data_IF_273464265784
#
_entry.id   IF_273464265784
#
_cell.length_a   1.000
_cell.length_b   1.000
_cell.length_c   1.000
_cell.angle_alpha   90.00
_cell.angle_beta   90.00
_cell.angle_gamma   90.00
#
_symmetry.space_group_name_H-M   'P 1'
#
loop_
_entity.id
_entity.type
_entity.pdbx_description
1 polymer ?
#
# COMPACT_ATOMS: atom_id res chain seq x y z
N UNK A 1 20.79 -9.68 11.47
CA UNK A 1 21.89 -10.51 12.22
C UNK A 1 23.18 -10.36 12.95
N UNK A 2 24.21 -9.73 12.20
CA UNK A 2 25.34 -9.51 12.88
C UNK A 2 25.22 -8.11 13.31
N UNK A 3 25.13 -7.04 13.15
CA UNK A 3 24.48 -5.89 13.60
C UNK A 3 23.57 -5.74 14.66
N UNK A 4 22.62 -6.90 14.45
CA UNK A 4 21.64 -6.28 15.53
C UNK A 4 22.66 -7.21 17.18
N UNK A 5 22.97 -8.32 16.55
CA UNK A 5 24.09 -9.11 18.08
C UNK A 5 25.52 -7.46 18.59
N UNK A 6 25.40 -7.20 17.35
CA UNK A 6 26.61 -5.94 17.95
C UNK A 6 25.62 -5.07 18.91
N UNK A 7 25.16 -4.43 18.32
CA UNK A 7 23.81 -3.74 19.12
C UNK A 7 24.01 -4.08 20.36
N UNK A 8 23.28 -5.66 20.81
CA UNK A 8 23.02 -6.15 21.59
C UNK A 8 24.04 -6.12 22.80
N UNK A 9 24.91 -6.35 22.52
CA UNK A 9 26.55 -6.78 23.57
C UNK A 9 27.11 -5.61 23.89
N UNK A 10 27.29 -4.34 22.61
CA UNK A 10 27.41 -2.69 23.11
C UNK A 10 26.17 -2.34 24.30
N UNK A 11 25.16 -3.00 24.46
CA UNK A 11 24.18 -2.53 24.73
C UNK A 11 24.54 -3.29 26.54
N UNK A 12 24.57 -4.75 26.59
CA UNK A 12 24.51 -5.31 27.49
C UNK A 12 26.37 -4.29 28.36
N UNK A 13 26.72 -4.46 27.29
CA UNK A 13 28.28 -4.13 27.78
C UNK A 13 28.47 -2.78 28.96
N UNK A 14 27.68 -1.47 28.33
CA UNK A 14 27.18 -0.55 28.63
C UNK A 14 26.51 -0.22 30.20
N UNK A 15 25.58 -1.54 30.06
CA UNK A 15 24.74 -1.56 31.28
C UNK A 15 25.38 -2.07 32.47
N UNK A 16 27.00 -3.23 31.87
CA UNK A 16 27.39 -3.94 33.34
C UNK A 16 28.21 -3.17 33.87
N UNK A 17 28.79 -2.17 33.00
CA UNK A 17 29.91 -1.05 33.39
C UNK A 17 28.87 -0.06 34.65
N UNK A 18 27.64 0.33 34.23
CA UNK A 18 26.65 1.43 34.61
C UNK A 18 26.34 0.57 36.15
N UNK A 19 26.36 -0.89 36.07
CA UNK A 19 26.18 -1.30 37.13
C UNK A 19 26.83 -1.67 37.99
N UNK A 20 28.55 -1.74 37.65
CA UNK A 20 29.13 -1.84 38.41
C UNK A 20 29.84 -0.18 39.27
N UNK A 21 29.66 0.31 38.15
CA UNK A 21 29.78 2.46 38.93
C UNK A 21 29.01 2.51 39.77
N UNK A 22 27.50 1.73 39.85
CA UNK A 22 26.46 1.97 40.87
C UNK A 22 27.24 1.60 41.98
N UNK A 23 27.23 0.37 41.90
CA UNK A 23 28.00 -0.50 42.92
C UNK A 23 29.05 0.87 44.12
N UNK A 24 30.01 1.23 43.21
CA UNK A 24 31.65 1.41 43.23
C UNK A 24 30.67 3.19 44.12
N UNK A 25 29.90 3.52 43.48
CA UNK A 25 29.34 4.65 44.18
C UNK A 25 28.96 4.57 45.75
N UNK A 26 27.81 3.84 46.21
CA UNK A 26 27.96 3.11 47.40
C UNK A 26 29.33 3.16 48.74
N UNK A 27 29.93 2.82 48.31
CA UNK A 27 31.33 2.82 48.80
C UNK A 27 32.39 4.11 48.66
N UNK A 28 31.80 4.76 47.27
CA UNK A 28 33.22 5.94 47.54
C UNK A 28 33.08 7.07 47.95
N UNK A 29 34.75 7.37 48.53
CA UNK A 29 35.12 8.60 48.82
C UNK A 29 34.32 9.97 48.48
N UNK A 30 33.34 10.94 49.04
CA UNK A 30 32.87 12.10 48.95
C UNK A 30 33.83 12.54 47.82
N UNK A 31 35.30 12.59 47.42
CA UNK A 31 35.96 13.48 46.24
C UNK A 31 35.82 12.69 45.37
N UNK A 32 35.62 11.18 44.54
CA UNK A 32 35.23 10.71 44.21
C UNK A 32 34.07 10.48 43.32
N UNK A 33 32.64 10.21 44.31
CA UNK A 33 31.19 10.02 44.18
C UNK A 33 31.21 11.73 42.89
N UNK A 34 31.04 12.43 42.99
CA UNK A 34 31.01 13.19 41.16
C UNK A 34 31.41 12.74 40.64
N UNK A 35 32.33 12.30 40.37
CA UNK A 35 33.06 12.07 38.99
C UNK A 35 32.04 10.38 38.14
N UNK A 36 31.85 9.63 39.65
CA UNK A 36 31.10 8.46 39.34
C UNK A 36 29.58 8.72 38.71
N UNK A 37 29.48 9.58 39.06
CA UNK A 37 27.71 10.21 39.14
C UNK A 37 27.67 10.84 37.68
N UNK A 38 29.20 11.95 37.28
CA UNK A 38 28.83 11.91 36.13
C UNK A 38 29.00 10.53 35.11
N UNK A 39 30.01 10.06 35.24
CA UNK A 39 30.32 8.63 34.04
C UNK A 39 29.19 8.00 33.96
N UNK A 40 27.91 7.61 34.83
CA UNK A 40 26.84 7.20 35.43
C UNK A 40 25.66 7.82 34.83
N UNK A 41 25.76 9.34 34.34
CA UNK A 41 25.03 10.28 33.81
C UNK A 41 25.27 9.41 32.17
N UNK A 42 26.07 10.11 31.52
CA UNK A 42 26.87 9.34 30.43
C UNK A 42 26.32 8.09 29.88
N UNK A 43 26.73 7.05 30.67
CA UNK A 43 26.97 5.61 30.39
C UNK A 43 24.55 5.69 30.42
N UNK A 44 24.10 5.99 31.09
CA UNK A 44 22.80 5.57 31.08
C UNK A 44 22.53 6.62 29.53
N UNK A 45 22.36 7.51 29.49
CA UNK A 45 22.45 8.36 28.43
C UNK A 45 22.80 7.07 27.24
N UNK A 46 24.15 6.91 27.15
CA UNK A 46 24.58 5.87 25.90
C UNK A 46 23.66 4.90 26.00
N UNK A 47 23.40 4.41 27.61
CA UNK A 47 22.12 2.93 27.29
C UNK A 47 21.14 2.93 26.58
N UNK A 48 20.39 4.30 26.68
CA UNK A 48 18.94 4.56 26.52
C UNK A 48 19.47 4.47 24.79
N UNK A 49 20.24 5.56 24.18
CA UNK A 49 20.66 5.65 22.81
C UNK A 49 21.13 4.00 22.09
N UNK A 50 21.43 3.10 23.02
CA UNK A 50 21.73 1.56 22.19
C UNK A 50 20.45 1.40 22.42
N UNK A 51 19.60 1.20 22.77
CA UNK A 51 18.56 0.42 23.35
C UNK A 51 17.34 0.48 22.40
N UNK A 52 17.62 1.94 21.91
CA UNK A 52 16.41 3.04 21.18
C UNK A 52 16.96 1.96 20.19
N UNK A 53 18.05 2.51 19.27
CA UNK A 53 18.60 1.74 18.17
C UNK A 53 18.40 0.21 17.70
N UNK A 54 18.77 -0.37 18.77
CA UNK A 54 18.09 -1.90 19.13
C UNK A 54 17.18 -2.37 18.98
N UNK A 55 16.14 -1.67 19.61
CA UNK A 55 14.32 -1.92 18.94
C UNK A 55 14.40 -1.26 17.79
N UNK A 56 14.63 -0.05 17.24
CA UNK A 56 14.37 0.17 16.46
C UNK A 56 14.54 -0.95 14.95
N UNK A 57 15.97 -1.88 15.23
CA UNK A 57 16.43 -2.56 14.51
C UNK A 57 15.65 -4.05 14.59
N UNK A 58 15.16 -4.41 15.34
CA UNK A 58 14.40 -6.29 16.03
C UNK A 58 12.77 -5.63 15.29
N UNK A 59 12.46 -4.35 15.38
CA UNK A 59 10.96 -3.76 15.07
C UNK A 59 11.20 -3.88 13.34
N UNK A 60 11.72 -3.34 12.67
CA UNK A 60 12.35 -3.42 11.24
C UNK A 60 12.54 -4.62 10.87
N UNK A 61 13.37 -5.27 11.70
CA UNK A 61 13.51 -6.81 11.20
C UNK A 61 12.50 -7.25 11.21
N UNK A 62 11.65 -7.80 12.32
CA UNK A 62 9.90 -7.88 12.31
C UNK A 62 9.32 -7.95 11.27
N UNK A 63 9.44 -6.89 10.25
CA UNK A 63 8.03 -5.96 9.68
C UNK A 63 8.67 -6.40 8.47
N UNK A 64 10.10 -6.40 8.20
CA UNK A 64 10.48 -6.88 6.70
C UNK A 64 10.23 -8.65 6.67
N UNK A 65 10.62 -9.77 7.98
CA UNK A 65 10.22 -10.63 7.40
C UNK A 65 8.99 -11.16 7.38
N UNK A 66 7.82 -10.30 8.28
CA UNK A 66 6.68 -10.44 7.99
C UNK A 66 5.96 -10.04 6.53
N UNK A 67 6.72 -9.21 5.89
CA UNK A 67 6.26 -8.69 4.44
C UNK A 67 7.06 -9.86 3.95
N UNK A 68 8.44 -10.50 3.26
CA UNK A 68 8.60 -11.61 3.17
C UNK A 68 7.66 -12.56 3.18
N UNK A 69 7.08 -12.81 4.54
CA UNK A 69 6.49 -13.91 4.31
C UNK A 69 4.69 -14.11 3.60
N UNK A 70 4.73 -12.91 3.13
CA UNK A 70 3.25 -12.36 2.67
C UNK A 70 3.58 -11.63 0.82
N UNK A 71 4.91 -11.78 0.56
CA UNK A 71 5.04 -11.44 -0.94
C UNK A 71 5.04 -12.11 -1.75
N UNK A 72 4.72 -11.76 -2.89
CA UNK A 72 4.27 -12.41 -4.23
C UNK A 72 5.00 -12.54 -5.02
N UNK A 73 5.09 -13.41 -6.63
CA UNK A 73 6.39 -13.53 -7.70
C UNK A 73 7.42 -13.57 -7.34
N UNK A 74 8.20 -13.39 -8.12
CA UNK A 74 9.55 -13.64 -7.65
C UNK A 74 10.32 -12.34 -7.32
N UNK A 75 11.05 -12.54 -6.32
CA UNK A 75 11.80 -11.48 -6.04
C UNK A 75 13.40 -11.53 -6.48
N UNK A 76 13.63 -10.76 -7.38
CA UNK A 76 15.14 -10.11 -7.69
C UNK A 76 15.94 -9.16 -6.94
N UNK A 77 17.33 -9.11 -6.85
CA UNK A 77 17.98 -7.99 -6.46
C UNK A 77 18.33 -6.76 -7.20
N UNK A 78 17.65 -5.50 -6.96
CA UNK A 78 17.96 -4.20 -7.70
C UNK A 78 19.03 -3.84 -6.95
N UNK A 79 20.02 -3.19 -8.54
CA UNK A 79 20.94 -2.26 -8.14
C UNK A 79 20.80 -1.06 -6.96
N UNK A 80 21.12 -1.10 -6.30
CA UNK A 80 21.43 -0.08 -4.63
C UNK A 80 21.14 1.38 -5.74
N UNK A 81 20.46 2.09 -5.07
CA UNK A 81 19.92 3.88 -5.55
C UNK A 81 21.08 4.88 -5.31
N UNK A 82 21.28 5.64 -6.57
CA UNK A 82 22.63 6.47 -6.67
C UNK A 82 21.68 7.90 -5.88
N UNK A 83 21.68 8.13 -4.52
CA UNK A 83 21.34 9.83 -4.33
C UNK A 83 22.28 10.79 -3.89
N UNK A 84 21.85 11.38 -5.09
CA UNK A 84 22.83 12.86 -5.07
C UNK A 84 22.60 13.71 -3.91
N UNK A 85 23.37 14.40 -3.49
CA UNK A 85 23.39 15.20 -2.30
C UNK A 85 23.47 16.55 -3.29
N UNK A 86 23.01 17.42 -2.71
CA UNK A 86 23.10 18.84 -2.74
C UNK A 86 23.93 19.72 -3.28
N UNK A 87 24.08 20.79 -3.85
CA UNK A 87 25.67 21.46 -3.48
C UNK A 87 25.45 22.04 -2.26
N UNK A 88 26.17 21.32 -1.20
CA UNK A 88 26.66 22.05 0.36
C UNK A 88 25.61 21.20 1.68
N UNK A 89 24.68 20.25 0.81
CA UNK A 89 23.78 19.56 1.52
C UNK A 89 24.72 18.51 2.53
N UNK A 90 24.54 18.17 3.93
CA UNK A 90 25.20 17.47 4.63
C UNK A 90 23.80 15.77 4.44
N UNK A 91 24.26 14.63 4.28
CA UNK A 91 23.95 13.77 4.59
C UNK A 91 22.26 13.38 5.31
N UNK A 92 22.28 14.29 6.75
CA UNK A 92 21.26 14.09 7.15
C UNK A 92 20.12 15.38 6.65
N UNK A 93 20.96 16.31 6.42
CA UNK A 93 19.81 17.25 5.82
C UNK A 93 19.11 16.61 4.74
N UNK A 94 19.76 16.05 3.72
CA UNK A 94 19.46 15.54 2.40
C UNK A 94 18.35 14.15 2.83
N UNK A 95 18.44 13.26 3.89
CA UNK A 95 17.73 12.43 4.48
C UNK A 95 15.84 13.32 5.20
N UNK A 96 16.39 14.29 5.87
CA UNK A 96 14.99 15.06 6.46
C UNK A 96 14.23 15.69 4.81
N UNK A 97 15.11 16.04 4.10
CA UNK A 97 14.71 16.08 2.81
C UNK A 97 13.42 15.40 2.48
N UNK A 98 14.29 14.01 1.59
CA UNK A 98 13.72 12.84 1.45
C UNK A 98 12.54 11.94 2.10
N UNK A 99 12.16 12.54 3.45
CA UNK A 99 11.45 12.35 4.37
C UNK A 99 10.41 13.29 4.02
N UNK A 100 10.50 13.93 4.04
CA UNK A 100 9.44 15.30 4.18
C UNK A 100 8.89 14.89 2.33
N UNK A 101 9.23 14.65 1.21
CA UNK A 101 9.03 14.13 0.20
C UNK A 101 8.09 13.09 0.61
N UNK A 102 8.49 11.95 0.71
CA UNK A 102 7.85 10.85 1.15
C UNK A 102 6.53 11.41 2.19
N UNK A 103 6.46 11.78 2.87
CA UNK A 103 5.13 12.31 3.31
C UNK A 103 4.46 12.98 2.73
N UNK A 104 4.83 13.79 1.74
CA UNK A 104 4.39 14.27 0.88
C UNK A 104 3.64 13.73 -0.27
N UNK A 105 4.65 12.49 -0.76
CA UNK A 105 3.49 11.54 -1.48
C UNK A 105 2.62 10.60 -0.72
N UNK A 106 2.64 10.26 0.07
CA UNK A 106 1.84 9.45 1.23
C UNK A 106 0.52 10.24 1.12
N UNK A 107 0.17 11.49 1.63
CA UNK A 107 -0.74 12.53 1.91
C UNK A 107 -1.23 12.57 0.10
N UNK A 108 -0.30 12.68 -0.74
CA UNK A 108 -1.20 12.64 -1.72
C UNK A 108 -2.24 11.20 -2.65
N UNK A 109 -1.31 10.41 -2.18
CA UNK A 109 -1.77 8.73 -2.43
C UNK A 109 -3.08 9.16 -1.51
N UNK A 110 -3.23 9.28 -0.65
CA UNK A 110 -4.85 8.90 0.02
C UNK A 110 -5.43 10.04 -0.32
N UNK A 111 -5.19 11.36 -1.03
CA UNK A 111 -6.20 12.14 -1.04
C UNK A 111 -6.07 11.39 -3.12
N UNK A 112 -5.43 11.07 -3.42
CA UNK A 112 -6.18 10.40 -4.87
C UNK A 112 -6.92 9.04 -4.84
N UNK A 113 -6.80 8.00 -3.72
CA UNK A 113 -7.57 7.01 -2.81
C UNK A 113 -8.92 7.44 -2.47
N UNK A 114 -9.23 8.40 -1.77
CA UNK A 114 -10.25 9.15 -1.39
C UNK A 114 -10.89 10.24 -2.68
N UNK A 115 -10.11 10.16 -4.21
CA UNK A 115 -10.65 10.72 -5.04
C UNK A 115 -12.37 9.97 -5.04
N UNK A 116 -13.23 10.96 -5.68
CA UNK A 116 -14.73 10.79 -6.11
C UNK A 116 -14.81 10.52 -7.72
N UNK A 117 -16.05 9.69 -8.29
CA UNK A 117 -16.21 9.47 -9.21
C UNK A 117 -16.44 10.15 -10.01
N UNK A 118 -16.20 11.28 -11.10
CA UNK A 118 -16.81 12.21 -12.02
C UNK A 118 -18.12 12.09 -12.16
N UNK A 119 -19.08 13.17 -12.16
CA UNK A 119 -20.37 13.32 -12.45
C UNK A 119 -20.74 12.59 -13.82
N UNK A 120 -19.96 12.84 -15.04
CA UNK A 120 -19.86 11.87 -16.24
C UNK A 120 -19.75 10.60 -16.00
N UNK A 121 -19.02 10.15 -15.12
CA UNK A 121 -18.90 8.78 -15.22
C UNK A 121 -19.94 7.80 -14.73
N UNK A 122 -20.63 8.59 -13.66
CA UNK A 122 -21.62 7.88 -13.22
C UNK A 122 -22.94 7.82 -13.58
N UNK A 123 -23.09 8.90 -14.77
CA UNK A 123 -23.90 9.23 -15.65
C UNK A 123 -24.00 7.63 -16.69
N UNK A 124 -22.13 7.70 -17.16
CA UNK A 124 -21.79 6.54 -18.42
C UNK A 124 -22.99 5.54 -17.48
N UNK A 125 -22.28 5.11 -16.49
CA UNK A 125 -22.34 3.87 -15.57
C UNK A 125 -23.98 3.79 -15.48
N UNK A 126 -24.43 4.44 -15.08
CA UNK A 126 -26.27 4.86 -15.24
C UNK A 126 -26.44 4.08 -16.00
N UNK A 127 -26.50 4.74 -17.36
CA UNK A 127 -26.50 4.31 -18.99
C UNK A 127 -26.46 3.11 -18.86
N UNK A 128 -25.18 2.32 -18.94
CA UNK A 128 -25.16 1.26 -18.84
C UNK A 128 -25.39 0.14 -18.32
N UNK A 129 -26.02 0.41 -16.92
CA UNK A 129 -26.84 -0.26 -16.17
C UNK A 129 -27.81 -0.53 -16.74
N UNK A 130 -28.64 0.81 -16.95
CA UNK A 130 -30.04 0.78 -18.02
C UNK A 130 -30.25 0.10 -18.84
N UNK A 131 -29.20 -0.36 -19.58
CA UNK A 131 -28.80 -1.00 -21.02
C UNK A 131 -28.97 -2.63 -20.39
N UNK A 132 -28.17 -3.45 -19.72
CA UNK A 132 -28.36 -4.16 -18.63
C UNK A 132 -29.50 -4.70 -18.28
N UNK A 133 -30.54 -3.34 -17.44
CA UNK A 133 -31.64 -3.88 -17.19
C UNK A 133 -32.51 -4.22 -18.02
N UNK A 134 -32.64 -3.11 -18.93
CA UNK A 134 -33.36 -3.42 -20.24
C UNK A 134 -33.37 -4.91 -20.90
N UNK A 135 -32.65 -5.44 -20.81
CA UNK A 135 -31.72 -6.69 -21.46
C UNK A 135 -32.85 -7.83 -20.69
N UNK A 136 -32.37 -7.46 -19.56
CA UNK A 136 -32.82 -8.29 -18.32
C UNK A 136 -34.07 -8.63 -18.09
N UNK A 137 -35.12 -7.54 -18.42
CA UNK A 137 -36.19 -7.29 -18.08
C UNK A 137 -37.46 -7.41 -19.47
N UNK A 138 -36.90 -7.72 -20.54
CA UNK A 138 -37.26 -7.93 -21.54
C UNK A 138 -38.26 -9.37 -21.35
N UNK A 139 -39.46 -9.57 -21.71
CA UNK A 139 -40.53 -10.51 -21.80
C UNK A 139 -40.34 -11.43 -22.84
N UNK A 140 -40.22 -12.54 -22.38
CA UNK A 140 -40.60 -13.36 -23.29
C UNK A 140 -42.28 -13.63 -23.90
N UNK A 141 -42.71 -13.82 -24.76
CA UNK A 141 -43.98 -13.62 -25.62
C UNK A 141 -43.77 -15.31 -25.63
N UNK A 142 -44.91 -15.66 -25.80
CA UNK A 142 -45.31 -17.20 -26.09
C UNK A 142 -46.67 -17.26 -26.54
N UNK A 143 -46.45 -17.54 -27.90
CA UNK A 143 -48.18 -17.68 -28.62
C UNK A 143 -47.89 -18.97 -29.56
N UNK A 144 -48.71 -19.64 -29.17
CA UNK A 144 -48.66 -21.12 -29.92
C UNK A 144 -50.03 -21.65 -30.29
N UNK A 145 -50.21 -22.17 -31.47
CA UNK A 145 -52.15 -22.15 -31.56
C UNK A 145 -53.11 -23.20 -30.14
N UNK A 146 -51.67 -24.19 -29.74
CA UNK A 146 -52.30 -25.03 -28.86
C UNK A 146 -51.98 -24.23 -27.40
N UNK A 147 -51.74 -23.07 -27.33
CA UNK A 147 -51.22 -22.35 -25.51
C UNK A 147 -52.39 -21.02 -25.44
N UNK A 148 -52.79 -20.60 -25.15
CA UNK A 148 -53.04 -19.43 -24.33
C UNK A 148 -51.86 -18.99 -24.69
N UNK A 149 -52.27 -17.02 -25.09
CA UNK A 149 -51.25 -16.02 -25.01
C UNK A 149 -50.84 -15.96 -23.79
N UNK A 150 -49.63 -16.26 -23.67
CA UNK A 150 -48.74 -16.39 -22.23
C UNK A 150 -47.25 -15.33 -22.55
N UNK A 151 -47.18 -14.62 -21.67
CA UNK A 151 -46.20 -13.62 -21.28
C UNK A 151 -45.25 -13.63 -20.27
N UNK A 152 -43.97 -14.02 -19.70
CA UNK A 152 -43.02 -15.20 -19.51
C UNK A 152 -41.66 -13.29 -19.04
N UNK A 153 -41.66 -13.12 -17.86
CA UNK A 153 -40.48 -12.82 -17.96
C UNK A 153 -39.72 -13.52 -17.26
N UNK A 154 -37.90 -13.45 -17.78
CA UNK A 154 -37.00 -13.86 -17.65
C UNK A 154 -36.76 -13.73 -16.17
N UNK A 155 -36.73 -14.77 -15.44
CA UNK A 155 -36.44 -14.93 -14.15
C UNK A 155 -34.82 -15.82 -13.69
N UNK A 156 -34.19 -15.17 -13.61
CA UNK A 156 -33.37 -15.68 -13.19
C UNK A 156 -33.29 -17.00 -12.12
N UNK A 157 -33.23 -17.90 -12.25
CA UNK A 157 -33.17 -19.13 -11.47
C UNK A 157 -32.85 -19.34 -10.14
N UNK A 158 -31.82 -18.21 -9.85
CA UNK A 158 -31.47 -17.71 -8.26
C UNK A 158 -32.63 -17.08 -7.77
N UNK A 159 -33.15 -17.44 -6.96
CA UNK A 159 -34.32 -17.07 -6.01
C UNK A 159 -33.36 -16.40 -4.66
N UNK A 160 -32.55 -15.70 -4.89
CA UNK A 160 -32.27 -14.69 -3.36
C UNK A 160 -33.36 -14.38 -3.39
N UNK A 161 -33.69 -13.62 -1.85
CA UNK A 161 -35.06 -13.52 -0.96
C UNK A 161 -35.54 -11.76 -1.40
N UNK A 162 -34.88 -11.28 -2.10
CA UNK A 162 -35.18 -9.91 -2.93
C UNK A 162 -36.51 -9.84 -3.59
N UNK A 163 -37.57 -11.35 -3.98
CA UNK A 163 -38.58 -11.17 -4.68
C UNK A 163 -39.08 -10.31 -5.88
N UNK A 164 -40.05 -9.63 -5.51
CA UNK A 164 -40.65 -8.78 -6.27
C UNK A 164 -39.81 -7.36 -6.56
N UNK A 165 -39.21 -7.06 -5.81
CA UNK A 165 -38.67 -5.52 -5.74
C UNK A 165 -37.43 -5.72 -6.37
N UNK A 166 -36.59 -7.00 -6.37
CA UNK A 166 -35.62 -7.24 -7.08
C UNK A 166 -35.67 -6.95 -8.41
N UNK A 167 -37.18 -7.19 -8.97
CA UNK A 167 -37.40 -7.21 -10.84
C UNK A 167 -38.25 -6.06 -10.69
N UNK A 168 -38.64 -5.23 -10.08
CA UNK A 168 -38.86 -3.97 -10.72
C UNK A 168 -38.26 -3.07 -11.12
N UNK A 169 -36.54 -2.41 -11.11
CA UNK A 169 -36.14 -1.95 -11.60
C UNK A 169 -35.89 -2.58 -12.93
N UNK A 170 -35.96 -4.01 -13.39
CA UNK A 170 -35.49 -4.24 -14.48
C UNK A 170 -36.83 -4.32 -15.59
N UNK A 171 -38.18 -4.35 -15.36
CA UNK A 171 -39.54 -4.22 -15.66
C UNK A 171 -39.74 -2.83 -16.03
N UNK A 172 -39.30 -1.59 -15.24
CA UNK A 172 -39.72 -0.35 -15.06
C UNK A 172 -38.30 0.09 -16.37
N UNK A 173 -37.28 -0.58 -16.38
CA UNK A 173 -36.32 0.04 -17.68
C UNK A 173 -36.39 -0.70 -18.95
N UNK A 174 -37.16 -2.00 -18.76
CA UNK A 174 -37.60 -2.26 -19.99
C UNK A 174 -38.82 -1.38 -20.32
N UNK A 175 -39.55 -1.01 -19.52
CA UNK A 175 -41.09 -0.13 -20.05
C UNK A 175 -40.27 1.16 -20.97
N UNK A 176 -39.62 2.00 -19.99
CA UNK A 176 -39.49 2.84 -20.60
C UNK A 176 -38.18 3.59 -19.86
N UNK A 177 -36.73 2.80 -21.04
CA UNK A 177 -35.32 3.34 -20.24
C UNK A 177 -35.36 4.90 -20.49
N UNK A 178 -35.53 5.52 -21.30
CA UNK A 178 -35.69 6.89 -21.52
C UNK A 178 -35.93 7.41 -20.09
N UNK A 179 -37.50 7.69 -19.47
CA UNK A 179 -37.83 8.29 -18.68
C UNK A 179 -36.44 7.69 -17.30
N UNK A 180 -36.51 6.46 -16.86
CA UNK A 180 -36.09 5.89 -16.05
C UNK A 180 -34.88 6.19 -16.16
N UNK A 181 -33.67 6.38 -16.69
CA UNK A 181 -32.03 6.99 -16.72
C UNK A 181 -32.46 8.48 -16.88
N UNK A 182 -33.42 9.12 -17.06
CA UNK A 182 -33.69 10.58 -17.08
C UNK A 182 -33.77 10.63 -15.21
N UNK A 183 -34.75 10.31 -15.19
CA UNK A 183 -34.75 9.93 -13.25
C UNK A 183 -33.57 9.65 -12.46
N UNK A 184 -32.84 8.71 -12.95
CA UNK A 184 -31.54 8.48 -12.08
C UNK A 184 -30.27 9.69 -12.68
N UNK A 185 -30.35 10.28 -13.99
CA UNK A 185 -29.38 11.38 -13.68
C UNK A 185 -29.88 12.36 -13.01
N UNK A 186 -31.20 12.90 -12.67
CA UNK A 186 -31.50 13.70 -11.93
C UNK A 186 -30.77 13.68 -10.64
N UNK A 187 -31.20 12.10 -10.08
CA UNK A 187 -30.57 12.19 -9.03
C UNK A 187 -29.31 12.12 -8.66
N UNK A 188 -28.63 11.82 -9.62
CA UNK A 188 -27.19 11.98 -9.70
C UNK A 188 -26.56 13.78 -9.65
N UNK A 189 -27.34 14.01 -10.44
CA UNK A 189 -27.38 15.67 -10.61
C UNK A 189 -27.35 16.59 -9.37
N UNK A 190 -27.84 15.93 -8.52
CA UNK A 190 -28.41 16.34 -7.19
C UNK A 190 -27.79 16.07 -5.91
N UNK A 191 -26.85 14.93 -6.34
CA UNK A 191 -25.60 14.44 -5.59
C UNK A 191 -24.73 15.96 -5.13
N UNK A 192 -24.17 15.67 -4.52
CA UNK A 192 -23.02 16.87 -3.49
C UNK A 192 -21.84 16.39 -4.07
N UNK A 193 -21.06 17.52 -5.35
CA UNK A 193 -19.96 17.66 -6.12
C UNK A 193 -18.85 17.27 -5.54
N UNK A 194 -18.11 16.04 -5.18
CA UNK A 194 -16.72 16.13 -4.62
C UNK A 194 -15.90 17.10 -5.03
N UNK A 195 -15.15 17.63 -4.10
CA UNK A 195 -14.38 18.60 -4.28
C UNK A 195 -13.22 17.86 -5.33
N UNK A 196 -12.27 16.77 -5.14
CA UNK A 196 -11.66 16.25 -5.90
C UNK A 196 -12.05 14.69 -6.33
N UNK A 197 -12.68 14.66 -8.07
CA UNK A 197 -12.96 13.62 -8.63
C UNK A 197 -12.00 13.49 -9.57
N UNK A 198 -11.68 11.89 -10.02
CA UNK A 198 -11.17 11.17 -10.88
C UNK A 198 -11.35 10.15 -11.45
N UNK A 199 -11.27 10.29 -12.86
CA UNK A 199 -11.95 8.56 -13.36
C UNK A 199 -11.16 7.55 -12.68
N UNK A 200 -11.42 5.91 -13.20
CA UNK A 200 -10.91 5.21 -12.78
C UNK A 200 -9.87 5.10 -13.13
N UNK A 201 -9.75 5.01 -14.76
CA UNK A 201 -8.32 4.78 -15.41
C UNK A 201 -7.36 5.99 -14.63
N UNK A 202 -7.90 7.17 -14.76
CA UNK A 202 -6.40 8.06 -14.01
C UNK A 202 -6.39 8.06 -12.54
N UNK A 203 -7.37 7.65 -12.22
CA UNK A 203 -6.79 7.27 -10.32
C UNK A 203 -5.87 6.01 -10.22
N UNK A 204 -6.02 4.94 -11.11
CA UNK A 204 -4.93 3.62 -11.24
C UNK A 204 -3.69 3.93 -11.67
N UNK A 205 -3.54 4.82 -12.75
CA UNK A 205 -2.63 5.43 -13.80
C UNK A 205 -1.84 6.60 -12.60
N UNK A 206 -2.46 7.22 -11.74
CA UNK A 206 -1.83 7.95 -10.54
C UNK A 206 -1.14 7.17 -9.27
N UNK A 207 -2.14 6.28 -8.93
CA UNK A 207 -1.88 5.72 -7.84
C UNK A 207 -0.68 4.51 -8.51
N UNK A 208 -0.20 3.61 -9.57
CA UNK A 208 1.07 3.36 -9.79
C UNK A 208 1.99 4.44 -9.93
N UNK A 209 2.05 5.65 -10.56
CA UNK A 209 3.09 6.79 -10.84
C UNK A 209 3.55 7.22 -9.18
N UNK A 210 2.54 6.96 -8.13
CA UNK A 210 3.00 7.57 -7.16
C UNK A 210 3.77 6.47 -6.24
N UNK A 211 3.10 5.13 -6.24
CA UNK A 211 4.16 3.97 -5.61
C UNK A 211 5.21 4.31 -6.42
N UNK A 212 5.46 4.18 -7.56
CA UNK A 212 6.88 4.21 -8.03
C UNK A 212 7.89 5.29 -7.63
N UNK A 213 7.14 5.96 -7.64
CA UNK A 213 8.04 7.97 -6.61
C UNK A 213 8.04 7.64 -5.27
N UNK A 214 7.59 6.71 -4.56
CA UNK A 214 7.66 6.66 -3.27
C UNK A 214 8.77 5.68 -3.23
N UNK A 215 8.55 4.63 -3.90
CA UNK A 215 9.41 3.03 -3.58
C UNK A 215 10.70 4.22 -4.29
N UNK A 216 10.80 4.86 -5.19
CA UNK A 216 12.12 5.42 -5.55
C UNK A 216 12.66 6.52 -4.36
N UNK A 217 12.16 7.58 -3.78
CA UNK A 217 12.24 8.12 -2.75
C UNK A 217 13.19 7.63 -1.69
N UNK A 218 12.58 6.43 -1.52
CA UNK A 218 12.94 5.19 -0.28
C UNK A 218 14.07 4.35 -0.36
N UNK A 219 13.85 4.49 -1.97
CA UNK A 219 15.63 3.63 -2.19
C UNK A 219 17.02 4.86 -1.99
N UNK A 220 16.35 6.41 -2.05
CA UNK A 220 17.32 6.99 -2.19
C UNK A 220 17.65 7.32 -0.94
N UNK A 221 16.87 7.45 0.44
CA UNK A 221 17.12 7.32 1.40
C UNK A 221 17.76 6.22 1.73
N UNK A 222 17.56 5.55 1.48
CA UNK A 222 18.64 3.76 2.42
C UNK A 222 19.73 4.36 1.66
N UNK A 223 19.96 4.54 0.95
CA UNK A 223 21.40 5.05 -0.21
C UNK A 223 22.14 5.93 0.82
N UNK A 224 21.13 7.03 1.51
CA UNK A 224 22.44 8.06 2.48
C UNK A 224 21.91 7.18 3.59
N UNK A 225 21.31 6.62 4.02
CA UNK A 225 21.42 5.98 5.51
C UNK A 225 22.80 4.55 5.47
N UNK A 226 22.89 4.47 4.14
CA UNK A 226 24.48 3.02 4.43
C UNK A 226 25.38 3.85 4.04
N UNK A 227 25.65 5.01 3.40
CA UNK A 227 26.50 5.50 3.35
C UNK A 227 26.94 6.68 4.43
N UNK A 228 25.79 6.89 5.26
CA UNK A 228 26.15 7.86 6.57
C UNK A 228 26.57 6.52 7.61
N UNK A 229 26.28 5.39 7.55
CA UNK A 229 26.79 3.81 8.08
C UNK A 229 28.36 4.00 8.46
N UNK A 230 29.13 3.97 7.12
CA UNK A 230 30.11 3.82 6.33
C UNK A 230 31.19 5.29 7.04
N UNK A 231 30.38 6.30 6.83
CA UNK A 231 31.76 7.51 6.79
C UNK A 231 30.75 8.89 7.86
N UNK A 232 29.94 8.84 8.65
CA UNK A 232 28.73 9.56 8.98
C UNK A 232 28.32 8.95 10.13
N UNK A 233 27.36 10.26 10.75
CA UNK A 233 26.50 9.89 11.91
C UNK A 233 25.58 8.41 11.72
N UNK A 234 24.92 8.35 12.99
CA UNK A 234 24.36 7.29 12.95
C UNK A 234 22.55 7.50 12.40
N UNK A 235 22.18 7.85 11.41
CA UNK A 235 20.38 7.77 11.01
C UNK A 235 20.10 6.59 11.14
N UNK A 236 18.63 6.91 12.05
CA UNK A 236 18.02 5.60 12.09
C UNK A 236 17.16 5.33 11.35
N UNK A 237 16.91 4.27 10.51
CA UNK A 237 15.78 3.55 9.36
C UNK A 237 14.11 4.18 10.03
N UNK A 238 13.52 4.29 9.20
CA UNK A 238 12.19 4.81 9.06
C UNK A 238 11.38 2.91 9.71
N UNK A 239 10.50 3.15 10.69
CA UNK A 239 9.74 1.42 11.27
C UNK A 239 8.76 1.63 9.97
N UNK A 240 8.53 2.55 9.18
CA UNK A 240 7.17 2.48 7.90
C UNK A 240 8.00 2.33 6.59
N UNK A 241 9.66 2.19 6.27
CA UNK A 241 10.17 2.33 5.15
C UNK A 241 9.47 0.61 4.33
N UNK A 242 9.67 0.86 3.10
CA UNK A 242 9.40 -0.20 2.25
C UNK A 242 10.71 -1.36 2.48
N UNK A 243 10.43 -2.67 2.74
CA UNK A 243 10.95 -4.13 2.59
C UNK A 243 11.83 -3.93 1.19
N UNK A 244 11.35 -3.49 0.28
CA UNK A 244 11.70 -3.34 -1.37
C UNK A 244 12.61 -2.50 -1.42
N UNK A 245 13.04 -0.71 -0.89
CA UNK A 245 14.15 -0.30 -0.49
C UNK A 245 14.87 -0.68 0.63
N UNK A 246 15.11 -0.98 1.45
CA UNK A 246 15.80 -1.69 2.68
C UNK A 246 16.48 -3.13 2.29
N UNK A 247 15.92 -3.79 1.10
CA UNK A 247 16.71 -5.14 0.36
C UNK A 247 17.23 -4.87 -0.12
N UNK A 248 16.57 -3.86 -1.39
CA UNK A 248 17.21 -3.68 -2.36
C UNK A 248 16.76 -4.74 -3.12
N UNK A 249 15.31 -4.82 -3.47
CA UNK A 249 14.77 -6.08 -3.95
C UNK A 249 13.50 -5.48 -4.66
N UNK A 250 13.49 -5.73 -6.13
CA UNK A 250 12.26 -5.98 -7.21
C UNK A 250 11.24 -7.00 -7.24
N UNK A 251 10.32 -6.66 -7.60
CA UNK A 251 9.31 -7.68 -8.24
C UNK A 251 9.11 -8.01 -9.39
N UNK A 252 9.54 -8.86 -9.87
CA UNK A 252 9.34 -9.69 -11.42
C UNK A 252 8.12 -10.07 -11.93
N UNK A 253 7.17 -9.02 -11.92
CA UNK A 253 6.07 -9.88 -12.22
C UNK A 253 5.63 -9.78 -14.02
N UNK A 254 7.24 -10.29 -14.81
CA UNK A 254 6.42 -10.79 -16.05
C UNK A 254 7.09 -12.16 -16.53
N UNK A 255 7.22 -12.89 -15.15
CA UNK A 255 7.37 -14.26 -15.77
C UNK A 255 6.44 -14.64 -15.45
N UNK A 256 5.25 -14.84 -14.56
CA UNK A 256 4.16 -15.42 -14.68
C UNK A 256 3.12 -14.98 -15.47
N UNK A 257 2.95 -13.81 -16.13
CA UNK A 257 2.05 -13.79 -16.96
C UNK A 257 2.78 -14.32 -18.56
N UNK A 258 3.57 -14.26 -18.49
CA UNK A 258 4.19 -15.33 -20.06
C UNK A 258 4.13 -16.22 -19.48
N UNK A 259 4.07 -17.22 -18.57
CA UNK A 259 3.49 -18.64 -18.85
C UNK A 259 2.43 -19.24 -19.02
N UNK A 260 1.64 -18.50 -18.60
CA UNK A 260 0.15 -18.94 -18.82
C UNK A 260 -0.44 -18.35 -20.26
N UNK A 261 0.16 -17.91 -21.02
CA UNK A 261 0.05 -17.50 -22.15
C UNK A 261 0.04 -18.22 -23.37
N UNK A 262 0.82 -19.70 -23.00
CA UNK A 262 1.75 -20.70 -23.65
C UNK A 262 0.67 -21.78 -23.57
N UNK A 263 -0.30 -21.67 -23.55
CA UNK A 263 -1.31 -23.09 -23.67
C UNK A 263 -1.17 -23.41 -25.30
N UNK A 264 -0.55 -24.20 -25.34
CA UNK A 264 -0.51 -24.80 -26.92
C UNK A 264 -2.20 -25.02 -27.22
N UNK A 265 -3.02 -24.71 -28.26
CA UNK A 265 -3.83 -24.93 -28.90
C UNK A 265 -3.26 -26.52 -29.39
N UNK A 266 -3.88 -27.70 -28.86
CA UNK A 266 -3.24 -28.80 -28.95
C UNK A 266 -4.79 -28.83 -30.55
N UNK A 267 -3.99 -28.22 -31.81
CA UNK A 267 -5.38 -28.70 -32.43
C UNK A 267 -6.12 -30.59 -32.88
N UNK A 268 -7.36 -30.39 -32.31
CA UNK A 268 -8.17 -31.25 -32.33
C UNK A 268 -8.09 -32.00 -33.85
N UNK A 269 -7.42 -31.92 -34.70
CA UNK A 269 -7.05 -32.80 -35.95
C UNK A 269 -6.72 -33.98 -35.77
N UNK A 270 -7.42 -34.90 -36.60
CA UNK A 270 -7.28 -36.15 -36.90
C UNK A 270 -8.15 -37.18 -35.79
N UNK A 271 -9.43 -37.24 -35.78
CA UNK A 271 -10.18 -38.19 -35.25
C UNK A 271 -11.34 -38.66 -36.82
N UNK A 272 -10.61 -39.40 -38.30
CA UNK A 272 -11.16 -39.61 -38.72
C UNK A 272 -11.21 -40.93 -39.60
#
# INVERSE_FOLDING_TARGET
>A
MAREQEARDAASSVTRRASDLGRALATAPASEAANIEHELTRLRARQSELAAKHRNQADLIAAITHWLSSATGTLETVKPAKAALQKGETISAAVVRLRARIHALTTERVKVMQAGVPIADLKAQAAAYVDALVDRGRPRIIADHRRDFEVQFRVGETWSDAGLAGRLPAILAWLDPDQFLAKLNQTIDAMPTPPFAMSGKARAQKLIALEASLLQCEREEEALIESSEETGPVILRRLTADPRAVLCLGINRGQAAKQEGKVERVKADDAA
#
